data_IF_041290509677
#
_entry.id   IF_041290509677
#
_cell.length_a   1.000
_cell.length_b   1.000
_cell.length_c   1.000
_cell.angle_alpha   90.00
_cell.angle_beta   90.00
_cell.angle_gamma   90.00
#
_symmetry.space_group_name_H-M   'P 1'
#
loop_
_entity.id
_entity.type
_entity.pdbx_description
1 polymer ?
#
# COMPACT_ATOMS: atom_id res chain seq x y z
N UNK A 1 4.33 -16.22 0.80
CA UNK A 1 2.51 -17.11 1.34
C UNK A 1 1.95 -15.91 1.07
N UNK A 2 1.92 -14.66 1.33
CA UNK A 2 1.01 -13.76 1.43
C UNK A 2 0.79 -13.51 0.06
N UNK A 3 1.92 -13.46 -1.12
CA UNK A 3 2.04 -12.84 -2.35
C UNK A 3 1.26 -14.18 -3.37
N UNK A 4 1.64 -15.05 -3.05
CA UNK A 4 1.06 -16.17 -3.25
C UNK A 4 -0.47 -16.71 -2.97
N UNK A 5 -0.90 -16.25 -2.15
CA UNK A 5 -2.54 -16.21 -1.81
C UNK A 5 -3.53 -15.09 -2.87
N UNK A 6 -2.70 -13.92 -2.45
CA UNK A 6 -3.09 -12.88 -3.35
C UNK A 6 -3.16 -12.64 -4.13
N UNK A 7 -2.20 -13.61 -5.11
CA UNK A 7 -2.49 -13.83 -6.78
C UNK A 7 -3.88 -14.80 -6.92
N UNK A 8 -3.77 -15.49 -6.21
CA UNK A 8 -5.38 -16.29 -6.20
C UNK A 8 -6.79 -16.13 -6.28
N UNK A 9 -6.02 -14.22 -5.63
CA UNK A 9 -8.09 -13.86 -4.99
C UNK A 9 -7.93 -13.10 -5.80
N UNK A 10 -6.90 -11.89 -6.63
CA UNK A 10 -6.83 -10.69 -7.55
C UNK A 10 -6.43 -11.41 -8.27
N UNK A 11 -5.50 -11.90 -8.01
CA UNK A 11 -4.47 -12.35 -9.77
C UNK A 11 -3.33 -10.82 -9.46
N UNK A 12 -2.21 -11.41 -10.98
CA UNK A 12 -1.17 -9.99 -11.13
C UNK A 12 -1.57 -9.02 -11.57
N UNK A 13 -0.90 -7.66 -11.03
CA UNK A 13 -1.37 -6.98 -11.83
C UNK A 13 -2.58 -6.43 -11.76
N UNK A 14 -3.48 -6.28 -10.67
CA UNK A 14 -4.95 -6.12 -10.52
C UNK A 14 -5.14 -5.15 -9.20
N UNK A 15 -4.00 -5.15 -8.74
CA UNK A 15 -4.36 -4.17 -7.02
C UNK A 15 -3.69 -2.86 -7.82
N UNK A 16 -5.42 -2.06 -7.86
CA UNK A 16 -4.43 -0.14 -7.71
C UNK A 16 -4.19 0.27 -6.50
N UNK A 17 -4.34 -0.22 -4.97
CA UNK A 17 -4.06 0.50 -4.71
C UNK A 17 -3.54 -0.32 -3.09
N UNK A 18 -2.71 -0.17 -2.92
CA UNK A 18 -2.16 -0.43 -1.35
C UNK A 18 -2.11 0.07 -0.13
N UNK A 19 -2.69 0.38 0.69
CA UNK A 19 -3.29 1.02 2.03
C UNK A 19 -1.71 0.55 2.77
N UNK A 20 -1.21 1.13 3.84
CA UNK A 20 -0.44 0.95 4.47
C UNK A 20 -0.60 1.63 5.71
N UNK A 21 -0.64 1.58 6.66
CA UNK A 21 -1.51 1.71 7.77
C UNK A 21 -0.40 2.05 9.21
N UNK A 22 0.64 1.11 8.85
CA UNK A 22 1.77 0.99 10.40
C UNK A 22 2.84 0.28 9.68
N UNK A 23 4.18 0.87 9.78
CA UNK A 23 5.53 0.54 8.69
C UNK A 23 6.49 -0.37 9.26
N UNK A 24 6.20 -0.97 10.74
CA UNK A 24 6.61 -2.11 11.09
C UNK A 24 6.90 -2.99 10.43
N UNK A 25 7.88 -4.10 10.44
CA UNK A 25 7.92 -4.81 9.51
C UNK A 25 6.94 -6.09 9.55
N UNK A 26 6.47 -6.34 10.69
CA UNK A 26 5.32 -7.42 11.00
C UNK A 26 4.07 -6.61 9.87
N UNK A 27 3.74 -5.75 9.60
CA UNK A 27 2.89 -5.52 8.63
C UNK A 27 3.53 -4.84 7.85
N UNK A 28 3.96 -4.37 7.56
CA UNK A 28 5.00 -3.89 5.81
C UNK A 28 6.08 -4.93 5.24
N UNK A 29 6.52 -6.02 5.84
CA UNK A 29 7.61 -6.94 5.50
C UNK A 29 7.39 -7.47 3.95
N UNK A 30 6.07 -7.66 3.69
CA UNK A 30 5.50 -8.18 2.26
C UNK A 30 5.71 -7.06 1.22
N UNK A 31 5.23 -5.76 1.58
CA UNK A 31 5.57 -4.50 0.68
C UNK A 31 6.02 -4.58 -0.73
N UNK A 32 7.15 -4.99 -0.62
CA UNK A 32 8.35 -5.00 -1.56
C UNK A 32 7.93 -6.06 -2.39
N UNK A 33 7.99 -7.12 -2.16
CA UNK A 33 7.27 -8.44 -2.65
C UNK A 33 5.91 -8.11 -3.83
N UNK A 34 4.94 -7.49 -2.89
CA UNK A 34 3.46 -7.26 -3.61
C UNK A 34 3.64 -5.92 -4.40
N UNK A 35 4.38 -5.21 -4.23
CA UNK A 35 4.77 -4.28 -5.61
C UNK A 35 5.64 -4.65 -6.59
N UNK A 36 6.38 -5.17 -6.69
CA UNK A 36 7.00 -6.31 -7.78
C UNK A 36 5.97 -7.15 -8.29
N UNK A 37 4.70 -7.21 -7.89
CA UNK A 37 3.61 -7.61 -8.78
C UNK A 37 2.71 -6.90 -9.15
N UNK A 38 2.67 -6.25 -8.32
CA UNK A 38 1.70 -4.58 -8.97
C UNK A 38 2.52 -3.36 -8.94
N UNK A 39 3.24 -3.30 -9.85
CA UNK A 39 4.42 -2.08 -10.53
C UNK A 39 3.38 -1.04 -10.41
N UNK A 40 2.18 -1.01 -10.99
CA UNK A 40 1.24 0.19 -11.13
C UNK A 40 0.87 0.42 -9.88
N UNK A 41 0.83 -0.09 -9.17
CA UNK A 41 0.02 0.02 -8.04
C UNK A 41 0.40 1.24 -6.91
N UNK A 42 -0.48 2.29 -6.19
CA UNK A 42 -0.27 3.17 -5.70
C UNK A 42 -0.43 3.25 -4.14
N UNK A 43 0.61 3.22 -3.55
CA UNK A 43 1.21 3.06 -1.79
C UNK A 43 0.39 4.66 -1.44
N UNK A 44 -0.85 4.00 -0.32
CA UNK A 44 -1.32 5.40 0.00
C UNK A 44 -0.99 4.88 1.51
N UNK A 45 -0.38 6.13 1.98
CA UNK A 45 -0.08 5.98 3.46
C UNK A 45 0.09 8.00 4.11
N UNK A 46 0.12 7.83 5.23
CA UNK A 46 1.07 9.00 5.88
C UNK A 46 2.79 9.77 5.61
N UNK A 47 2.39 10.94 5.48
CA UNK A 47 4.05 11.14 5.13
C UNK A 47 4.81 10.56 6.06
N UNK A 48 5.11 10.46 7.33
CA UNK A 48 5.33 9.77 8.39
C UNK A 48 6.08 8.55 7.64
N UNK A 49 4.91 7.56 6.99
CA UNK A 49 4.96 6.21 6.77
C UNK A 49 5.65 6.34 5.70
N UNK A 50 5.84 6.80 4.42
CA UNK A 50 6.25 7.07 3.70
C UNK A 50 8.02 7.01 3.83
N UNK A 51 8.14 8.09 4.83
CA UNK A 51 9.91 8.32 5.04
C UNK A 51 10.63 7.18 5.42
N UNK A 52 9.64 6.33 6.69
CA UNK A 52 9.70 5.16 7.06
C UNK A 52 10.10 4.09 5.97
N UNK A 53 9.05 3.96 5.12
CA UNK A 53 8.96 2.31 4.03
C UNK A 53 10.08 2.63 3.25
N UNK A 54 10.36 4.23 2.72
CA UNK A 54 11.34 4.53 2.22
C UNK A 54 13.08 4.00 2.77
N UNK A 55 13.08 4.56 3.98
CA UNK A 55 14.59 3.88 4.54
C UNK A 55 14.44 2.13 5.07
N UNK A 56 13.32 1.95 5.04
CA UNK A 56 13.36 0.57 5.34
C UNK A 56 13.43 -1.02 4.01
N UNK A 57 12.68 -0.16 2.86
CA UNK A 57 12.88 -0.66 1.58
C UNK A 57 13.60 -0.28 0.22
N UNK A 58 13.78 1.52 0.61
CA UNK A 58 13.84 2.03 -0.59
C UNK A 58 13.22 2.16 -1.99
N UNK A 59 12.08 1.60 -1.83
CA UNK A 59 11.11 1.48 -3.26
C UNK A 59 10.73 2.46 -3.73
N UNK A 60 10.88 2.63 -5.34
CA UNK A 60 10.38 3.95 -5.72
C UNK A 60 8.90 3.69 -6.32
N UNK A 61 8.43 3.81 -5.47
CA UNK A 61 6.65 3.59 -5.26
C UNK A 61 5.99 4.82 -5.90
N UNK A 62 4.54 4.37 -6.90
CA UNK A 62 3.78 5.79 -6.64
C UNK A 62 3.09 6.05 -5.32
N UNK A 63 3.16 6.89 -4.65
CA UNK A 63 2.87 7.24 -3.51
C UNK A 63 1.51 8.19 -3.67
N UNK A 64 0.66 8.07 -2.45
CA UNK A 64 -0.81 8.43 -1.96
C UNK A 64 -0.24 9.25 -0.58
N UNK A 65 -0.19 10.77 -0.70
CA UNK A 65 0.21 10.72 0.82
C UNK A 65 -1.37 11.33 1.23
N UNK A 66 -1.55 10.80 2.64
CA UNK A 66 -2.85 11.07 3.09
C UNK A 66 -2.91 12.06 4.60
N UNK A 67 -3.80 12.20 4.78
CA UNK A 67 -3.83 12.75 6.47
C UNK A 67 -5.16 12.77 7.18
N UNK A 68 -5.23 12.93 8.17
CA UNK A 68 -6.74 12.29 9.17
C UNK A 68 -7.98 13.45 8.02
N UNK A 69 -8.81 12.81 7.99
CA UNK A 69 -10.42 13.65 7.24
C UNK A 69 -10.10 13.24 5.29
N UNK A 70 -9.12 12.82 5.40
CA UNK A 70 -9.13 12.57 3.74
C UNK A 70 -9.85 11.13 3.10
N UNK A 71 -10.12 11.23 2.07
CA UNK A 71 -10.89 10.10 2.01
C UNK A 71 -10.71 9.62 0.50
N UNK A 72 -10.93 8.02 -0.03
CA UNK A 72 -10.39 7.60 -1.06
C UNK A 72 -11.61 6.61 -1.77
N UNK A 73 -12.35 6.91 -3.06
CA UNK A 73 -13.15 6.29 -3.39
C UNK A 73 -12.55 5.24 -4.40
N UNK A 74 -13.46 4.15 -3.78
CA UNK A 74 -13.01 2.81 -4.63
C UNK A 74 -14.21 2.39 -5.50
N UNK A 75 -14.99 3.30 -5.43
CA UNK A 75 -16.27 2.65 -6.70
C UNK A 75 -17.42 2.81 -5.45
N UNK A 76 -18.18 1.47 -5.34
CA UNK A 76 -18.88 1.42 -4.29
C UNK A 76 -18.85 1.60 -2.73
N UNK A 77 -17.62 2.07 -2.52
CA UNK A 77 -16.99 1.71 -1.66
C UNK A 77 -15.79 3.35 -0.85
N UNK A 78 -16.01 3.69 0.27
CA UNK A 78 -15.35 4.85 0.59
C UNK A 78 -14.22 4.76 1.47
N UNK A 79 -13.30 4.86 1.52
CA UNK A 79 -12.15 4.71 2.81
C UNK A 79 -12.43 6.16 3.42
N UNK A 80 -12.43 6.54 4.45
CA UNK A 80 -11.52 7.74 5.20
C UNK A 80 -10.54 7.45 5.94
N UNK A 81 -9.90 8.40 6.30
CA UNK A 81 -8.09 7.94 6.78
C UNK A 81 -8.44 8.89 8.47
N UNK A 82 -7.73 8.41 9.03
CA UNK A 82 -7.64 8.89 10.45
C UNK A 82 -5.96 8.36 10.94
N UNK A 83 -4.92 9.35 11.17
CA UNK A 83 -4.11 9.04 12.12
C UNK A 83 -4.23 9.03 13.11
#
# INVERSE_FOLDING_TARGET
ELANNLRQVAGEGKIDYIIVNHIEPDHSGSLPEIMKLNPQATVVCTAKAQEGLQKYYGGNWTWKIVKTGDSLELGQHTLRFIE
#
